data_IF_831460898032
#
_entry.id   IF_831460898032
#
_cell.length_a   1.000
_cell.length_b   1.000
_cell.length_c   1.000
_cell.angle_alpha   90.00
_cell.angle_beta   90.00
_cell.angle_gamma   90.00
#
_symmetry.space_group_name_H-M   'P 1'
#
loop_
_entity.id
_entity.type
_entity.pdbx_description
1 polymer ?
#
# COMPACT_ATOMS: atom_id res chain seq x y z
N UNK A 1 -4.68 25.68 24.23
CA UNK A 1 -3.98 25.48 22.49
C UNK A 1 -3.54 24.06 22.97
N UNK A 2 -4.32 23.40 22.12
CA UNK A 2 -3.76 22.42 21.61
C UNK A 2 -2.90 22.48 20.33
N UNK A 3 -1.39 22.19 20.71
CA UNK A 3 -0.90 22.02 19.82
C UNK A 3 -0.51 20.61 18.77
N UNK A 4 -1.59 20.98 18.08
CA UNK A 4 -1.45 19.13 17.08
C UNK A 4 -0.32 19.28 16.26
N UNK A 5 1.06 18.33 16.85
CA UNK A 5 1.89 18.00 16.03
C UNK A 5 1.33 16.65 15.31
N UNK A 6 1.14 17.43 13.89
CA UNK A 6 1.02 15.74 12.68
C UNK A 6 2.52 15.45 12.59
N UNK A 7 2.51 14.19 13.01
CA UNK A 7 3.70 13.48 12.29
C UNK A 7 3.99 13.72 10.84
N UNK A 8 5.29 13.70 10.61
CA UNK A 8 5.93 14.11 9.11
C UNK A 8 6.76 12.97 9.01
N UNK A 9 6.21 12.64 7.73
CA UNK A 9 7.62 11.47 7.84
C UNK A 9 8.63 11.43 7.53
N UNK A 10 9.73 10.74 8.10
CA UNK A 10 11.07 11.29 8.33
C UNK A 10 11.87 10.38 7.09
N UNK A 11 13.34 10.46 7.05
CA UNK A 11 14.42 10.35 6.24
C UNK A 11 13.86 8.35 6.62
N UNK A 12 14.05 7.70 7.31
CA UNK A 12 13.83 6.57 7.74
C UNK A 12 12.38 5.58 7.65
N UNK A 13 11.27 6.38 7.29
CA UNK A 13 10.11 6.35 7.29
C UNK A 13 9.97 6.23 5.81
N UNK A 14 10.73 7.21 5.24
CA UNK A 14 11.12 7.07 3.58
C UNK A 14 11.81 5.89 2.87
N UNK A 15 13.06 5.58 3.42
CA UNK A 15 13.59 3.84 3.07
C UNK A 15 12.48 3.06 3.35
N UNK A 16 11.83 2.97 4.40
CA UNK A 16 10.69 1.51 4.22
C UNK A 16 9.60 2.04 3.44
N UNK A 17 9.26 3.04 3.11
CA UNK A 17 8.18 3.11 1.87
C UNK A 17 8.81 3.11 0.50
N UNK A 18 10.52 3.27 0.51
CA UNK A 18 10.84 2.37 -0.54
C UNK A 18 10.90 0.74 -0.50
N UNK A 19 11.05 0.28 0.67
CA UNK A 19 11.39 -1.03 0.79
C UNK A 19 9.95 -1.52 0.40
N UNK A 20 8.82 -0.99 0.51
CA UNK A 20 7.25 -0.99 0.47
C UNK A 20 7.27 -1.65 -1.05
N UNK A 21 7.43 -0.22 -1.48
CA UNK A 21 7.24 0.20 -3.25
C UNK A 21 8.39 -1.00 -3.75
N UNK A 22 9.25 -1.59 -3.44
CA UNK A 22 10.47 -1.94 -4.15
C UNK A 22 9.47 -3.62 -4.65
N UNK A 23 8.60 -4.36 -3.21
CA UNK A 23 8.06 -5.54 -2.93
C UNK A 23 6.33 -5.12 -4.05
N UNK A 24 6.49 -3.80 -5.15
CA UNK A 24 5.19 -3.67 -5.42
C UNK A 24 4.19 -2.99 -5.12
N UNK A 25 4.25 -2.40 -3.57
CA UNK A 25 3.36 -1.34 -3.11
C UNK A 25 3.35 -0.40 -3.88
N UNK A 26 2.27 0.19 -4.08
CA UNK A 26 2.02 1.68 -4.49
C UNK A 26 2.71 2.53 -3.91
N UNK A 27 2.62 3.76 -4.54
CA UNK A 27 3.44 4.64 -3.78
C UNK A 27 2.52 5.15 -2.42
N UNK A 28 1.43 5.61 -3.08
CA UNK A 28 0.11 5.92 -2.06
C UNK A 28 0.01 5.07 -0.88
N UNK A 29 -0.34 3.86 -1.18
CA UNK A 29 -0.46 3.16 -0.22
C UNK A 29 0.61 2.81 1.03
N UNK A 30 1.77 2.71 0.25
CA UNK A 30 3.54 2.96 0.79
C UNK A 30 3.27 3.93 1.78
N UNK A 31 3.11 5.21 1.32
CA UNK A 31 3.13 6.20 2.27
C UNK A 31 2.14 6.08 3.50
N UNK A 32 1.15 6.13 2.89
CA UNK A 32 -0.13 5.73 4.15
C UNK A 32 -0.25 4.69 4.65
N UNK A 33 0.70 3.28 4.22
CA UNK A 33 1.00 2.24 5.47
C UNK A 33 1.98 2.57 6.15
N UNK A 34 3.32 3.51 6.09
CA UNK A 34 3.86 3.58 6.77
C UNK A 34 3.48 4.34 8.32
N UNK A 35 2.98 5.92 7.89
CA UNK A 35 1.88 6.70 8.28
C UNK A 35 1.21 6.14 9.80
N UNK A 36 0.66 5.18 9.22
CA UNK A 36 -0.24 3.95 10.22
C UNK A 36 0.10 2.94 10.90
N UNK A 37 1.66 2.55 10.51
CA UNK A 37 2.18 2.31 11.17
C UNK A 37 2.68 2.95 12.68
N UNK A 38 3.05 4.23 12.13
CA UNK A 38 3.72 5.12 13.65
C UNK A 38 2.21 5.64 14.82
N UNK A 39 1.35 5.87 13.80
CA UNK A 39 -0.30 6.44 14.42
C UNK A 39 -1.17 6.15 14.42
N UNK A 40 -1.65 5.78 15.93
CA UNK A 40 -2.57 5.02 16.22
C UNK A 40 -3.86 5.30 15.34
N UNK A 41 -3.98 6.25 14.53
CA UNK A 41 -5.46 6.45 13.81
C UNK A 41 -4.75 8.09 13.47
N UNK A 42 -5.54 8.41 12.36
CA UNK A 42 -5.02 9.33 11.67
C UNK A 42 -6.88 10.05 10.37
N UNK A 43 -6.87 11.29 10.44
CA UNK A 43 -8.10 11.66 9.60
C UNK A 43 -7.17 11.59 8.32
N UNK A 44 -7.97 11.79 7.13
CA UNK A 44 -7.38 12.03 5.64
C UNK A 44 -6.64 13.48 5.68
N UNK A 45 -7.16 14.20 6.22
CA UNK A 45 -6.15 15.29 6.76
C UNK A 45 -5.16 15.25 7.02
N UNK A 46 -4.72 14.81 8.16
CA UNK A 46 -3.43 13.92 8.97
C UNK A 46 -2.46 13.51 7.84
N UNK A 47 -3.31 12.62 7.20
CA UNK A 47 -2.30 11.85 6.23
C UNK A 47 -2.07 12.36 4.92
N UNK A 48 -2.44 13.86 4.61
CA UNK A 48 -1.97 14.63 3.71
C UNK A 48 -0.86 15.12 4.16
N UNK A 49 -1.35 16.12 5.13
CA UNK A 49 0.05 16.70 5.66
C UNK A 49 1.02 15.49 6.08
N UNK A 50 0.70 14.78 6.60
CA UNK A 50 1.94 13.65 6.89
C UNK A 50 2.47 13.15 6.19
N UNK A 51 2.19 12.43 4.85
CA UNK A 51 2.68 12.42 3.77
C UNK A 51 2.95 12.72 2.37
N UNK A 52 2.25 13.79 2.75
CA UNK A 52 2.59 14.98 1.39
C UNK A 52 1.46 14.56 0.67
N UNK A 53 1.15 13.49 0.37
CA UNK A 53 0.06 13.58 -1.15
C UNK A 53 -1.31 14.51 -0.90
N UNK A 54 -2.00 14.28 -2.01
CA UNK A 54 -3.49 15.04 -2.01
C UNK A 54 -4.54 13.83 -2.01
N UNK A 55 -5.17 14.75 -1.95
CA UNK A 55 -6.80 14.01 -1.06
C UNK A 55 -7.07 13.08 -2.22
N UNK A 56 -6.88 12.90 -3.76
CA UNK A 56 -7.23 12.11 -4.79
C UNK A 56 -6.49 11.30 -4.22
N UNK A 57 -5.34 10.98 -3.64
CA UNK A 57 -4.16 10.03 -3.70
C UNK A 57 -4.41 9.14 -2.49
N UNK A 58 -4.83 9.85 -1.26
CA UNK A 58 -4.98 9.32 -0.56
C UNK A 58 -6.65 8.91 -0.63
N UNK A 59 -7.39 9.10 -1.33
CA UNK A 59 -9.03 8.64 -1.33
C UNK A 59 -8.24 7.07 -1.71
N UNK A 60 -7.31 7.07 -2.78
CA UNK A 60 -7.62 5.67 -3.72
C UNK A 60 -6.67 5.00 -2.39
N UNK A 61 -5.84 5.50 -2.20
CA UNK A 61 -4.95 4.48 -1.09
C UNK A 61 -5.77 3.58 -0.13
N UNK A 62 -6.68 4.63 0.60
CA UNK A 62 -7.55 4.33 2.15
C UNK A 62 -8.53 3.18 1.08
N UNK A 63 -9.40 3.67 -0.03
CA UNK A 63 -10.23 2.66 -0.58
C UNK A 63 -9.68 0.93 -1.04
N UNK A 64 -7.90 1.41 -1.78
CA UNK A 64 -7.33 0.47 -1.71
C UNK A 64 -7.12 -0.91 -0.46
N UNK A 65 -7.04 0.22 0.89
CA UNK A 65 -6.64 -0.74 1.61
C UNK A 65 -7.96 -1.01 2.77
N UNK A 66 -8.64 -0.50 2.42
CA UNK A 66 -9.96 -0.75 3.11
C UNK A 66 -10.64 -2.30 2.36
N UNK A 67 -10.46 -2.39 0.92
CA UNK A 67 -10.82 -2.89 0.44
C UNK A 67 -10.22 -4.45 0.49
N UNK A 68 -9.04 -4.23 0.57
CA UNK A 68 -8.20 -5.49 1.51
C UNK A 68 -8.42 -5.84 3.10
N UNK A 69 -9.26 -5.20 3.45
CA UNK A 69 -9.44 -5.36 5.22
C UNK A 69 -8.51 -4.78 5.88
N UNK A 70 -7.45 -4.22 5.44
CA UNK A 70 -6.07 -3.63 6.21
C UNK A 70 -6.41 -2.45 7.38
N UNK A 71 -7.02 -1.64 7.05
CA UNK A 71 -7.86 -0.40 7.64
C UNK A 71 -9.05 -0.70 8.33
N UNK A 72 -9.78 0.37 9.32
CA UNK A 72 -11.02 0.54 9.73
C UNK A 72 -10.74 1.78 9.93
N UNK A 73 -12.23 2.67 10.46
CA UNK A 73 -12.78 3.55 10.00
C UNK A 73 -13.86 3.72 11.71
N UNK A 74 -13.45 4.92 11.86
CA UNK A 74 -14.69 5.51 12.96
C UNK A 74 -14.51 6.61 13.18
N UNK A 75 -15.85 7.05 13.72
CA UNK A 75 -15.78 8.75 14.02
C UNK A 75 -15.78 9.09 15.34
N UNK A 76 -15.12 10.00 15.42
CA UNK A 76 -14.46 10.70 16.88
C UNK A 76 -14.94 12.07 16.87
N UNK A 77 -15.38 12.56 17.91
CA UNK A 77 -15.15 13.97 18.30
C UNK A 77 -14.23 15.02 18.27
N UNK A 78 -13.93 16.29 17.26
CA UNK A 78 -12.81 16.26 17.07
C UNK A 78 -12.71 17.65 18.06
N UNK A 79 -13.35 18.44 18.29
CA UNK A 79 -13.85 19.43 19.27
C UNK A 79 -14.97 19.95 19.96
N UNK A 80 -15.36 20.47 20.82
CA UNK A 80 -15.93 20.95 21.41
C UNK A 80 -18.05 21.43 21.01
N UNK A 81 -17.68 21.69 19.24
CA UNK A 81 -18.88 21.59 18.75
C UNK A 81 -19.60 20.36 18.44
N UNK A 82 -18.85 19.22 18.62
CA UNK A 82 -19.45 18.62 18.43
C UNK A 82 -19.40 17.85 16.99
N UNK A 83 -18.00 18.23 16.19
CA UNK A 83 -18.39 17.97 15.10
C UNK A 83 -17.72 16.92 14.70
N UNK A 84 -18.18 15.29 14.20
CA UNK A 84 -17.72 14.10 13.80
C UNK A 84 -16.68 14.60 12.79
N UNK A 85 -15.32 13.46 13.45
CA UNK A 85 -14.29 13.64 12.65
C UNK A 85 -13.78 11.92 12.29
N UNK A 86 -13.87 11.59 10.82
CA UNK A 86 -13.33 10.32 10.17
C UNK A 86 -11.68 10.01 10.26
N UNK A 87 -11.55 9.25 11.44
CA UNK A 87 -10.21 8.73 11.28
C UNK A 87 -10.19 7.45 10.92
N UNK A 88 -9.24 6.27 10.66
CA UNK A 88 -8.06 5.90 9.90
C UNK A 88 -7.15 4.50 11.00
N UNK A 89 -7.50 3.36 11.23
CA UNK A 89 -6.70 3.26 11.96
C UNK A 89 -5.80 1.60 11.09
N UNK A 90 -4.90 1.00 11.06
CA UNK A 90 -4.33 -0.03 10.49
C UNK A 90 -4.94 -1.12 11.62
N UNK A 91 -5.80 -2.40 10.76
CA UNK A 91 -6.53 -3.30 11.81
C UNK A 91 -5.62 -4.42 11.70
N UNK A 92 -4.77 -4.59 10.79
CA UNK A 92 -3.98 -5.69 10.70
C UNK A 92 -2.37 -5.56 10.86
N UNK A 93 -1.80 -6.63 11.38
CA UNK A 93 -0.20 -6.28 11.50
C UNK A 93 0.58 -6.37 10.49
N UNK A 94 2.04 -5.52 10.21
CA UNK A 94 2.45 -5.28 9.00
C UNK A 94 2.84 -6.26 8.34
N UNK A 95 3.39 -8.04 9.32
CA UNK A 95 3.16 -8.67 8.50
C UNK A 95 2.29 -9.62 8.08
N UNK A 96 1.00 -9.02 7.94
CA UNK A 96 0.12 -9.63 7.14
C UNK A 96 0.01 -9.36 5.62
N UNK A 97 0.34 -7.71 5.93
CA UNK A 97 0.76 -6.97 4.60
C UNK A 97 1.88 -7.34 3.90
N UNK A 98 3.00 -7.84 4.33
CA UNK A 98 4.06 -7.69 3.71
C UNK A 98 3.99 -9.36 3.03
N UNK A 99 3.28 -10.45 3.54
CA UNK A 99 2.71 -11.41 3.22
C UNK A 99 2.03 -12.04 2.45
N UNK A 100 0.72 -10.87 2.04
CA UNK A 100 0.39 -10.61 1.29
C UNK A 100 1.57 -10.12 -0.19
N UNK A 101 1.91 -9.18 0.04
CA UNK A 101 3.00 -9.19 -1.33
C UNK A 101 3.92 -9.94 -1.54
N UNK A 102 4.57 -10.84 -0.88
CA UNK A 102 4.96 -12.00 -0.94
C UNK A 102 4.59 -12.90 -1.84
N UNK A 103 3.05 -13.61 -1.63
CA UNK A 103 2.44 -14.69 -2.09
C UNK A 103 2.09 -13.67 -3.48
N UNK A 104 1.53 -12.38 -4.02
CA UNK A 104 1.65 -11.44 -5.16
C UNK A 104 2.67 -12.27 -5.96
N UNK A 105 3.85 -12.23 -5.04
CA UNK A 105 5.70 -11.88 -6.26
C UNK A 105 5.82 -13.54 -6.25
N UNK A 106 5.11 -14.43 -5.55
CA UNK A 106 5.65 -16.15 -5.78
C UNK A 106 4.76 -16.53 -6.90
N UNK A 107 3.26 -15.77 -6.93
CA UNK A 107 2.55 -16.59 -7.79
C UNK A 107 2.89 -15.73 -9.13
N UNK A 108 3.17 -14.77 -9.35
CA UNK A 108 3.78 -13.94 -9.96
C UNK A 108 4.97 -14.73 -10.96
N UNK A 109 5.91 -14.54 -10.40
CA UNK A 109 6.77 -15.76 -10.55
C UNK A 109 6.62 -17.05 -10.91
N UNK A 110 5.58 -18.07 -10.42
CA UNK A 110 5.40 -19.32 -10.86
C UNK A 110 4.25 -19.16 -12.30
N UNK A 111 3.32 -17.85 -12.77
CA UNK A 111 2.88 -17.32 -14.03
C UNK A 111 4.12 -17.30 -14.83
N UNK A 112 5.10 -16.61 -14.69
CA UNK A 112 6.04 -16.04 -15.65
C UNK A 112 6.37 -17.12 -16.03
N UNK A 113 7.00 -18.20 -15.33
CA UNK A 113 7.86 -19.35 -15.48
C UNK A 113 7.03 -20.54 -16.38
N UNK A 114 6.06 -20.56 -15.92
CA UNK A 114 4.57 -21.48 -17.23
C UNK A 114 4.90 -20.56 -18.29
N UNK A 115 4.84 -19.37 -18.53
CA UNK A 115 4.98 -18.74 -19.91
C UNK A 115 6.10 -18.91 -20.56
N UNK A 116 7.09 -18.31 -19.62
CA UNK A 116 8.56 -18.34 -20.27
C UNK A 116 8.77 -20.05 -20.92
N UNK A 117 8.30 -20.68 -19.88
CA UNK A 117 8.60 -22.39 -20.57
C UNK A 117 7.11 -22.61 -21.78
N UNK A 118 6.45 -21.99 -22.18
CA UNK A 118 5.41 -22.24 -22.80
C UNK A 118 6.05 -21.43 -24.63
N UNK A 119 6.74 -20.35 -24.17
CA UNK A 119 7.62 -19.54 -25.19
C UNK A 119 8.76 -20.47 -25.91
N UNK A 120 9.25 -21.29 -24.91
CA UNK A 120 10.44 -22.24 -25.45
C UNK A 120 9.90 -22.72 -26.36
N UNK A 121 8.59 -23.72 -25.81
CA UNK A 121 8.13 -24.76 -26.62
C UNK A 121 7.27 -24.29 -28.15
N UNK A 122 6.98 -23.00 -28.33
CA UNK A 122 6.67 -22.31 -29.61
C UNK A 122 8.16 -21.92 -30.31
N UNK A 123 8.97 -21.32 -29.85
CA UNK A 123 9.68 -21.06 -30.69
C UNK A 123 10.75 -22.13 -31.02
N UNK A 124 10.90 -23.16 -30.47
CA UNK A 124 11.04 -24.78 -30.60
C UNK A 124 10.90 -25.28 -31.83
N UNK A 125 9.30 -25.41 -32.20
CA UNK A 125 8.44 -25.64 -32.91
C UNK A 125 8.62 -25.10 -33.99
N UNK A 126 8.75 -23.74 -34.46
CA UNK A 126 8.86 -22.79 -35.24
C UNK A 126 10.02 -22.88 -36.08
N UNK A 127 11.20 -22.69 -35.15
CA UNK A 127 12.66 -23.41 -35.55
C UNK A 127 12.48 -24.79 -36.45
N UNK A 128 12.16 -25.70 -36.27
CA UNK A 128 11.91 -27.09 -36.83
C UNK A 128 11.61 -26.69 -38.24
N UNK A 129 10.17 -26.28 -38.02
CA UNK A 129 9.27 -25.77 -39.29
C UNK A 129 10.12 -25.18 -40.13
N UNK A 130 11.10 -24.08 -39.76
CA UNK A 130 12.02 -23.16 -40.64
C UNK A 130 13.22 -24.39 -40.97
N UNK A 131 13.76 -25.27 -40.84
CA UNK A 131 14.93 -26.05 -40.74
C UNK A 131 14.39 -26.67 -42.42
N UNK A 132 13.08 -27.03 -42.16
CA UNK A 132 12.59 -28.18 -43.52
C UNK A 132 12.69 -27.11 -44.90
#
# INVERSE_FOLDING_TARGET
>A
MIDFEVKILDENDLVFVSDLRNLGVQRNVALALVYLSHIKEASSRELEIGTGLRQPEISMALGFMSDNRWIESHMVKENKKGRPLKVYSLCVKMSQIYEYYEQQIITNYNESAVEIDRLKKLVQKNQKTKKD
#
